data_IF_698326150319
#
_entry.id   IF_698326150319
#
_cell.length_a   1.000
_cell.length_b   1.000
_cell.length_c   1.000
_cell.angle_alpha   90.00
_cell.angle_beta   90.00
_cell.angle_gamma   90.00
#
_symmetry.space_group_name_H-M   'P 1'
#
loop_
_entity.id
_entity.type
_entity.pdbx_description
1 polymer ?
#
# COMPACT_ATOMS: atom_id res chain seq x y z
N UNK A 1 -66.53 58.04 -13.03
CA UNK A 1 -65.67 58.74 -12.25
C UNK A 1 -63.68 58.40 -12.23
N UNK A 2 -63.43 59.51 -12.78
CA UNK A 2 -62.03 60.07 -13.02
C UNK A 2 -61.25 59.64 -11.66
N UNK A 3 -60.28 58.66 -11.87
CA UNK A 3 -59.17 58.72 -10.46
C UNK A 3 -57.91 59.15 -10.88
N UNK A 4 -57.43 59.90 -9.93
CA UNK A 4 -56.25 60.85 -10.03
C UNK A 4 -55.25 60.16 -9.83
N UNK A 5 -54.06 60.10 -9.84
CA UNK A 5 -52.77 59.60 -9.78
C UNK A 5 -52.35 59.14 -8.14
N UNK A 6 -52.92 60.25 -7.07
CA UNK A 6 -52.92 59.98 -6.12
C UNK A 6 -53.63 58.86 -5.11
N UNK A 7 -54.88 58.25 -6.19
CA UNK A 7 -55.72 57.20 -5.64
C UNK A 7 -55.32 55.81 -6.31
N UNK A 8 -54.12 56.02 -6.97
CA UNK A 8 -53.64 55.11 -7.10
C UNK A 8 -52.34 54.76 -7.00
N UNK A 9 -51.60 55.35 -6.24
CA UNK A 9 -50.48 55.30 -5.32
C UNK A 9 -51.50 54.94 -4.12
N UNK A 10 -52.06 55.31 -3.65
CA UNK A 10 -52.95 54.84 -1.96
C UNK A 10 -53.57 53.72 -2.10
N UNK A 11 -53.93 52.97 -3.64
CA UNK A 11 -54.44 51.71 -3.46
C UNK A 11 -53.26 50.68 -4.16
N UNK A 12 -52.01 51.12 -4.50
CA UNK A 12 -51.22 50.22 -4.19
C UNK A 12 -50.11 50.01 -2.72
N UNK A 13 -50.22 51.08 -1.62
CA UNK A 13 -50.02 50.54 -0.57
C UNK A 13 -51.08 49.74 0.34
N UNK A 14 -52.42 49.62 -0.29
CA UNK A 14 -53.55 49.14 0.57
C UNK A 14 -53.74 47.59 0.06
N UNK A 15 -52.90 46.18 0.15
CA UNK A 15 -52.60 45.30 -0.20
C UNK A 15 -53.85 44.68 -0.95
N UNK A 16 -53.24 43.85 -2.08
CA UNK A 16 -53.75 42.52 -2.55
C UNK A 16 -54.91 42.15 -2.75
N UNK A 17 -55.94 42.72 -2.65
CA UNK A 17 -57.47 42.06 -2.95
C UNK A 17 -58.38 43.34 -3.89
N UNK A 18 -57.92 44.40 -4.44
CA UNK A 18 -58.44 45.34 -5.73
C UNK A 18 -57.32 45.11 -6.91
N UNK A 19 -56.62 44.74 -6.51
CA UNK A 19 -55.29 44.40 -7.74
C UNK A 19 -55.70 43.79 -9.16
N UNK A 20 -56.89 42.91 -9.34
CA UNK A 20 -57.27 42.47 -10.22
C UNK A 20 -58.48 42.52 -11.55
N UNK A 21 -58.88 43.53 -11.62
CA UNK A 21 -59.70 44.51 -12.18
C UNK A 21 -59.54 45.18 -13.11
N UNK A 22 -58.01 45.78 -13.32
CA UNK A 22 -57.95 47.33 -14.38
C UNK A 22 -56.89 46.06 -15.68
N UNK A 23 -57.67 46.18 -16.25
CA UNK A 23 -56.60 45.53 -17.94
C UNK A 23 -55.26 45.91 -18.60
N UNK A 24 -55.14 47.61 -17.96
CA UNK A 24 -53.89 48.39 -18.29
C UNK A 24 -52.58 48.28 -17.39
N UNK A 25 -52.45 47.46 -16.20
CA UNK A 25 -51.54 46.70 -15.48
C UNK A 25 -50.61 46.08 -16.28
N UNK A 26 -51.70 45.11 -16.97
CA UNK A 26 -51.23 43.84 -18.08
C UNK A 26 -50.09 44.31 -18.91
N UNK A 27 -50.21 45.54 -19.70
CA UNK A 27 -49.60 46.02 -20.47
C UNK A 27 -47.86 46.78 -19.77
N UNK A 28 -48.31 47.38 -18.91
CA UNK A 28 -47.37 47.78 -17.69
C UNK A 28 -46.36 46.32 -17.66
N UNK A 29 -47.05 45.64 -17.29
CA UNK A 29 -45.84 44.19 -16.60
C UNK A 29 -45.33 43.60 -18.20
N UNK A 30 -45.92 44.13 -19.16
CA UNK A 30 -44.90 43.15 -20.31
C UNK A 30 -44.47 44.26 -20.77
N UNK A 31 -44.17 44.88 -20.77
CA UNK A 31 -43.23 46.38 -21.04
C UNK A 31 -42.15 45.86 -19.88
N UNK A 32 -42.21 45.48 -18.81
CA UNK A 32 -40.84 45.73 -17.56
C UNK A 32 -40.52 44.20 -17.62
N UNK A 33 -40.87 43.73 -18.24
CA UNK A 33 -40.64 42.21 -18.43
C UNK A 33 -39.45 41.70 -19.50
N UNK A 34 -39.82 42.76 -20.67
CA UNK A 34 -39.08 43.06 -21.96
C UNK A 34 -37.49 43.77 -21.63
N UNK A 35 -37.83 44.73 -20.76
CA UNK A 35 -36.54 45.74 -20.12
C UNK A 35 -35.52 44.62 -19.10
N UNK A 36 -35.90 43.50 -17.82
CA UNK A 36 -35.11 43.00 -16.99
C UNK A 36 -35.11 41.64 -17.56
N UNK A 37 -33.36 41.22 -17.25
CA UNK A 37 -32.78 39.56 -17.75
C UNK A 37 -33.84 38.91 -18.26
N UNK A 38 -33.50 38.15 -19.11
CA UNK A 38 -34.56 37.12 -19.58
C UNK A 38 -34.08 35.90 -18.54
N UNK A 39 -35.54 35.13 -18.17
CA UNK A 39 -35.98 34.13 -17.04
C UNK A 39 -34.57 33.04 -17.42
N UNK A 40 -33.90 32.80 -16.54
CA UNK A 40 -32.78 31.30 -16.79
C UNK A 40 -33.88 30.58 -16.89
N UNK A 41 -33.29 29.81 -17.90
CA UNK A 41 -34.25 27.73 -17.74
C UNK A 41 -33.46 27.22 -16.85
N UNK A 42 -34.12 27.73 -15.27
CA UNK A 42 -33.26 26.53 -14.73
C UNK A 42 -33.95 25.46 -15.15
N UNK A 43 -33.46 24.27 -15.65
CA UNK A 43 -33.33 22.95 -16.27
C UNK A 43 -35.16 22.47 -16.14
N UNK A 44 -35.93 21.91 -17.32
CA UNK A 44 -37.26 21.39 -17.28
C UNK A 44 -37.05 20.23 -16.24
N UNK A 45 -37.86 20.95 -15.03
CA UNK A 45 -38.20 19.77 -14.02
C UNK A 45 -39.05 18.60 -15.13
N UNK A 46 -38.05 17.68 -15.22
CA UNK A 46 -38.70 16.84 -16.49
C UNK A 46 -39.06 15.59 -15.02
N UNK A 47 -40.60 15.65 -14.81
CA UNK A 47 -41.41 14.65 -14.26
C UNK A 47 -42.01 13.45 -14.33
N UNK A 48 -40.51 13.07 -15.19
CA UNK A 48 -40.51 11.42 -15.54
C UNK A 48 -40.55 10.91 -14.27
N UNK A 49 -41.07 10.04 -13.30
CA UNK A 49 -40.83 9.13 -12.80
C UNK A 49 -39.47 8.68 -12.87
N UNK A 50 -38.83 9.31 -12.56
CA UNK A 50 -36.98 8.70 -12.77
C UNK A 50 -36.74 7.85 -11.45
N UNK A 51 -37.46 6.98 -11.12
CA UNK A 51 -37.17 5.85 -10.78
C UNK A 51 -35.45 5.79 -10.65
N UNK A 52 -35.24 6.55 -9.02
CA UNK A 52 -34.08 6.25 -8.65
C UNK A 52 -34.22 4.40 -9.12
N UNK A 53 -33.21 3.62 -9.33
CA UNK A 53 -32.85 2.21 -10.06
C UNK A 53 -32.68 2.40 -8.17
N UNK A 54 -33.18 1.42 -7.51
CA UNK A 54 -32.90 1.37 -6.11
C UNK A 54 -31.55 -0.07 -7.05
N UNK A 55 -30.47 0.21 -6.72
CA UNK A 55 -29.35 -0.46 -7.62
C UNK A 55 -29.13 -1.67 -6.72
N UNK A 56 -29.59 -2.75 -7.95
CA UNK A 56 -29.89 -4.26 -7.21
C UNK A 56 -29.07 -5.20 -6.51
N UNK A 57 -27.67 -3.92 -6.06
CA UNK A 57 -27.06 -4.09 -5.11
C UNK A 57 -27.23 -3.75 -3.74
N UNK A 58 -28.07 -3.14 -3.67
CA UNK A 58 -28.20 -2.74 -1.84
C UNK A 58 -28.75 -3.92 -1.19
N UNK A 59 -28.30 -4.97 -1.18
CA UNK A 59 -28.60 -6.26 -0.30
C UNK A 59 -28.59 -5.62 0.47
N UNK A 60 -29.69 -6.52 1.50
CA UNK A 60 -30.03 -5.93 3.08
C UNK A 60 -29.03 -6.65 4.04
N UNK A 61 -28.23 -6.09 4.00
CA UNK A 61 -26.75 -7.07 5.07
C UNK A 61 -25.56 -6.20 4.57
N UNK A 62 -25.86 -4.66 4.91
CA UNK A 62 -24.80 -3.63 5.39
C UNK A 62 -24.66 -3.29 6.53
N UNK A 63 -23.84 -4.68 7.35
CA UNK A 63 -23.21 -4.05 7.97
C UNK A 63 -22.66 -3.17 8.88
N UNK A 64 -23.01 -2.37 9.30
CA UNK A 64 -22.54 -1.19 9.76
C UNK A 64 -20.46 -1.53 10.42
N UNK A 65 -19.89 -0.53 9.78
CA UNK A 65 -18.69 -0.63 10.50
C UNK A 65 -17.96 -1.87 9.97
N UNK A 66 -17.69 -2.43 8.66
CA UNK A 66 -17.17 -3.36 8.00
C UNK A 66 -15.75 -2.58 7.41
N UNK A 67 -14.75 -3.66 7.57
CA UNK A 67 -13.56 -3.18 7.06
C UNK A 67 -13.45 -3.27 5.26
N UNK A 68 -12.49 -2.91 4.38
CA UNK A 68 -12.06 -3.77 3.25
C UNK A 68 -11.62 -5.10 3.50
N UNK A 69 -12.31 -6.15 2.63
CA UNK A 69 -11.75 -7.17 2.49
C UNK A 69 -9.68 -7.23 1.97
N UNK A 70 -9.73 -8.06 2.84
CA UNK A 70 -8.22 -8.86 1.98
C UNK A 70 -8.13 -8.70 0.17
N UNK A 71 -7.19 -8.13 -0.15
CA UNK A 71 -6.70 -7.74 -1.41
C UNK A 71 -6.22 -9.77 -2.01
N UNK A 72 -6.90 -9.93 -3.13
CA UNK A 72 -6.08 -11.23 -3.55
C UNK A 72 -4.86 -10.75 -4.06
N UNK A 73 -4.44 -12.03 -3.62
CA UNK A 73 -2.44 -11.94 -4.73
C UNK A 73 -2.84 -11.42 -6.16
N UNK A 74 -3.60 -11.77 -7.22
CA UNK A 74 -3.58 -11.11 -8.39
C UNK A 74 -4.22 -9.89 -8.16
N UNK A 75 -4.44 -8.97 -7.62
CA UNK A 75 -4.65 -7.69 -7.69
C UNK A 75 -3.41 -6.52 -6.67
N UNK A 76 -2.73 -7.43 -5.68
CA UNK A 76 -1.82 -6.61 -5.64
C UNK A 76 -0.42 -6.71 -6.39
N UNK A 77 0.49 -5.48 -5.82
CA UNK A 77 1.09 -5.24 -7.07
C UNK A 77 2.29 -6.36 -6.93
N UNK A 78 2.99 -5.81 -5.55
CA UNK A 78 4.34 -7.09 -5.28
C UNK A 78 3.81 -7.98 -3.95
N UNK A 79 2.91 -9.13 -4.55
CA UNK A 79 2.80 -9.64 -3.33
C UNK A 79 3.73 -10.32 -2.52
N UNK A 80 3.73 -10.29 -1.36
CA UNK A 80 4.83 -10.93 -0.32
C UNK A 80 4.40 -12.15 0.16
N UNK A 81 5.16 -13.38 -0.09
CA UNK A 81 4.35 -14.53 0.15
C UNK A 81 5.75 -15.47 1.02
N UNK A 82 5.20 -16.17 1.85
CA UNK A 82 6.30 -16.55 2.51
C UNK A 82 5.44 -18.38 2.30
N UNK A 83 6.96 -19.29 3.04
CA UNK A 83 6.66 -20.78 2.76
C UNK A 83 6.64 -21.06 4.84
N UNK A 84 5.53 -21.63 4.92
CA UNK A 84 5.65 -22.06 5.79
C UNK A 84 6.84 -23.70 6.02
N UNK A 85 6.99 -23.87 7.48
CA UNK A 85 7.85 -24.76 7.98
C UNK A 85 7.85 -25.82 6.87
N UNK A 86 6.83 -26.59 6.49
CA UNK A 86 6.95 -27.99 6.19
C UNK A 86 7.13 -27.63 4.10
N UNK A 87 7.36 -26.71 3.83
CA UNK A 87 7.24 -25.86 2.45
C UNK A 87 6.58 -25.99 1.26
N UNK A 88 4.88 -26.33 2.11
CA UNK A 88 3.86 -27.01 1.30
C UNK A 88 2.93 -26.15 1.32
N UNK A 89 3.18 -25.32 1.90
CA UNK A 89 1.70 -24.17 2.21
C UNK A 89 2.69 -22.67 1.61
N UNK A 90 2.18 -21.94 1.01
CA UNK A 90 2.21 -20.42 0.95
C UNK A 90 1.99 -19.50 1.34
N UNK A 91 2.06 -18.85 2.59
CA UNK A 91 0.84 -17.62 2.98
C UNK A 91 1.44 -16.71 2.33
N UNK A 92 0.44 -15.56 1.65
CA UNK A 92 0.83 -14.98 1.06
C UNK A 92 0.01 -13.60 1.82
N UNK A 93 0.81 -12.88 2.26
CA UNK A 93 0.26 -10.96 3.05
C UNK A 93 -0.83 -10.75 2.57
N UNK A 94 -2.35 -10.54 3.38
CA UNK A 94 -3.58 -10.39 3.17
C UNK A 94 -3.98 -8.80 2.59
N UNK A 95 -2.39 -7.95 2.53
CA UNK A 95 -2.31 -6.34 2.54
C UNK A 95 -0.55 -6.10 2.18
N UNK A 96 -0.62 -5.68 1.04
CA UNK A 96 0.33 -5.20 0.20
C UNK A 96 1.58 -4.48 1.58
N UNK A 97 2.58 -5.25 2.11
CA UNK A 97 3.09 -4.86 3.06
C UNK A 97 4.39 -3.66 1.72
N UNK A 98 5.33 -2.66 2.64
CA UNK A 98 6.33 -1.82 2.11
C UNK A 98 7.41 -2.42 2.35
N UNK A 99 8.33 -2.92 1.21
CA UNK A 99 9.35 -3.37 1.31
C UNK A 99 11.03 -2.61 1.08
N UNK A 100 11.49 -2.38 2.57
CA UNK A 100 12.77 -1.07 2.01
C UNK A 100 14.18 -2.62 2.29
N UNK A 101 14.92 -2.44 1.18
CA UNK A 101 15.91 -3.52 0.82
C UNK A 101 17.60 -2.39 0.75
N UNK A 102 18.24 -2.47 1.84
CA UNK A 102 19.14 -1.82 1.87
C UNK A 102 20.43 -2.87 1.75
N UNK A 103 21.13 -2.49 0.94
CA UNK A 103 22.60 -3.50 0.03
C UNK A 103 23.71 -2.73 0.68
N UNK A 104 24.50 -3.18 1.61
CA UNK A 104 25.72 -2.69 2.11
C UNK A 104 27.06 -3.01 1.46
N UNK A 105 28.47 -1.97 1.51
CA UNK A 105 29.40 -2.66 1.01
C UNK A 105 30.71 -1.77 1.80
N UNK A 106 31.46 -2.77 2.15
CA UNK A 106 32.48 -2.96 3.51
C UNK A 106 33.47 -2.25 2.64
N UNK A 107 34.00 -0.74 2.32
CA UNK A 107 34.87 -0.12 1.45
C UNK A 107 36.18 0.66 2.73
N UNK A 108 37.17 0.49 2.19
CA UNK A 108 38.20 0.59 2.62
C UNK A 108 39.10 2.03 2.34
N UNK A 109 38.92 3.29 2.86
CA UNK A 109 39.88 4.51 3.06
C UNK A 109 41.10 4.11 3.30
N UNK A 110 42.54 4.28 2.22
CA UNK A 110 43.71 4.48 2.77
C UNK A 110 44.04 5.15 2.49
N UNK A 111 44.85 6.03 3.63
CA UNK A 111 45.64 7.37 3.20
C UNK A 111 47.10 7.13 3.19
N UNK A 112 47.63 7.82 1.92
CA UNK A 112 48.66 7.48 1.29
C UNK A 112 49.35 8.88 1.61
N UNK A 113 50.63 8.42 2.70
CA UNK A 113 51.42 9.69 2.77
C UNK A 113 51.98 10.26 1.30
N UNK A 114 52.37 9.59 0.49
CA UNK A 114 53.30 10.04 -0.78
C UNK A 114 52.13 10.96 -1.29
N UNK A 115 50.97 11.66 -1.43
CA UNK A 115 50.20 12.41 -1.76
C UNK A 115 50.95 13.75 -2.15
N UNK A 116 51.76 13.78 -3.61
CA UNK A 116 52.20 15.17 -3.88
C UNK A 116 51.03 16.28 -4.15
N UNK A 117 51.12 17.58 -4.14
CA UNK A 117 49.91 18.60 -3.73
C UNK A 117 49.52 18.23 -5.48
N UNK A 118 49.30 17.58 -5.79
CA UNK A 118 48.10 17.55 -7.02
C UNK A 118 46.83 16.15 -6.51
N UNK A 119 47.27 15.17 -5.72
CA UNK A 119 46.26 14.39 -4.96
C UNK A 119 45.59 14.58 -4.08
N UNK A 120 43.85 15.06 -4.43
CA UNK A 120 42.74 15.14 -3.28
C UNK A 120 42.19 14.00 -2.82
N UNK A 121 41.78 13.76 -1.69
CA UNK A 121 41.33 12.02 -1.13
C UNK A 121 42.06 11.00 -1.06
N UNK A 122 41.49 10.12 -0.47
CA UNK A 122 41.80 8.70 -0.06
C UNK A 122 41.24 7.71 -1.26
N UNK A 123 42.65 6.68 -0.95
CA UNK A 123 42.08 5.59 -2.04
C UNK A 123 41.00 4.50 -1.36
N UNK A 124 39.57 4.37 -1.88
CA UNK A 124 38.92 3.55 -1.71
C UNK A 124 39.07 2.05 -2.18
N UNK A 125 38.84 1.03 -1.55
CA UNK A 125 39.00 -0.34 -1.97
C UNK A 125 37.85 -1.11 -1.57
N UNK A 126 36.94 -1.76 -2.06
CA UNK A 126 35.91 -2.45 -2.12
C UNK A 126 36.51 -3.86 -1.36
N UNK A 127 35.96 -4.16 -0.05
CA UNK A 127 36.95 -5.64 0.75
C UNK A 127 35.51 -6.37 0.74
N UNK A 128 34.24 -6.12 0.96
CA UNK A 128 33.41 -7.09 0.74
C UNK A 128 32.46 -6.43 0.28
N UNK A 129 30.99 -7.23 0.04
CA UNK A 129 29.44 -6.74 -0.32
C UNK A 129 28.84 -7.72 1.03
N UNK A 130 28.08 -6.85 1.81
CA UNK A 130 27.60 -7.22 3.50
C UNK A 130 26.51 -7.86 2.54
N UNK A 131 25.31 -8.18 3.37
CA UNK A 131 24.50 -9.04 3.26
C UNK A 131 23.28 -7.54 3.13
N UNK A 132 22.05 -8.31 2.55
CA UNK A 132 21.23 -7.13 1.85
C UNK A 132 20.30 -7.19 3.62
N UNK A 133 20.44 -5.96 4.31
CA UNK A 133 18.95 -5.47 4.94
C UNK A 133 17.43 -5.20 4.62
N UNK A 134 16.52 -6.21 4.82
CA UNK A 134 15.47 -6.06 4.31
C UNK A 134 14.14 -5.33 5.95
N UNK A 135 13.76 -4.64 5.69
CA UNK A 135 12.42 -3.92 6.31
C UNK A 135 11.37 -4.15 5.47
N UNK A 136 10.43 -4.92 6.73
CA UNK A 136 8.84 -5.26 5.81
C UNK A 136 8.48 -4.86 6.82
N UNK A 137 7.37 -3.43 6.01
CA UNK A 137 6.48 -2.71 7.24
C UNK A 137 4.99 -2.78 6.50
N UNK A 138 4.56 -2.89 7.15
CA UNK A 138 2.59 -3.10 6.60
C UNK A 138 1.62 -3.06 7.60
N UNK A 139 0.52 -3.55 8.02
CA UNK A 139 -0.88 -3.27 8.80
C UNK A 139 -1.62 -4.76 8.57
N UNK A 140 -2.13 -5.07 9.73
CA UNK A 140 -3.41 -6.35 9.60
C UNK A 140 -4.50 -5.28 9.83
N UNK A 141 -5.91 -5.51 9.11
CA UNK A 141 -6.75 -5.12 9.59
C UNK A 141 -8.26 -6.19 9.96
N UNK A 142 -9.09 -5.60 10.79
CA UNK A 142 -9.71 -6.72 11.25
C UNK A 142 -10.60 -6.61 10.57
N UNK A 143 -11.96 -7.43 10.50
CA UNK A 143 -13.18 -7.53 9.65
C UNK A 143 -13.85 -6.68 10.19
N UNK A 144 -14.25 -6.29 11.25
CA UNK A 144 -14.65 -5.10 11.54
C UNK A 144 -14.00 -4.05 12.39
N UNK A 145 -14.70 -2.68 12.28
CA UNK A 145 -13.87 -1.39 12.25
C UNK A 145 -14.11 -1.04 14.10
N UNK A 146 -15.18 -1.95 14.72
CA UNK A 146 -15.67 -1.10 16.02
C UNK A 146 -16.37 -2.72 16.33
N UNK A 147 -16.38 -3.22 17.61
CA UNK A 147 -17.19 -3.78 18.75
C UNK A 147 -16.26 -4.66 19.59
N UNK A 148 -16.34 -5.72 19.64
CA UNK A 148 -15.80 -6.53 21.02
C UNK A 148 -14.28 -7.22 20.24
N UNK A 149 -13.45 -7.19 20.94
CA UNK A 149 -11.94 -7.50 20.49
C UNK A 149 -11.53 -8.76 20.02
N UNK A 150 -12.66 -9.84 19.54
CA UNK A 150 -12.91 -11.29 19.60
C UNK A 150 -13.01 -11.20 18.26
N UNK A 151 -13.67 -9.75 17.57
CA UNK A 151 -14.35 -9.74 16.07
C UNK A 151 -13.05 -8.51 15.33
N UNK A 152 -12.97 -7.47 16.28
CA UNK A 152 -12.28 -6.62 15.76
C UNK A 152 -11.12 -6.80 15.20
N UNK A 153 -9.92 -7.40 16.35
CA UNK A 153 -8.98 -7.85 16.16
C UNK A 153 -8.31 -8.49 15.31
N UNK A 154 -7.44 -8.22 14.05
CA UNK A 154 -7.13 -9.44 13.22
C UNK A 154 -5.71 -10.67 13.70
N UNK A 155 -6.77 -11.27 14.54
CA UNK A 155 -5.86 -12.37 15.25
C UNK A 155 -5.66 -13.72 14.56
N UNK A 156 -6.23 -13.63 13.62
CA UNK A 156 -5.89 -15.06 12.50
C UNK A 156 -4.86 -15.18 11.94
N UNK A 157 -4.37 -13.61 11.58
CA UNK A 157 -2.95 -13.19 10.48
C UNK A 157 -2.01 -12.58 12.12
N UNK A 158 -1.88 -12.56 13.01
CA UNK A 158 -1.40 -12.30 14.30
C UNK A 158 -0.47 -14.21 14.24
N UNK A 159 -1.65 -14.58 14.57
CA UNK A 159 -1.02 -15.58 15.30
C UNK A 159 -0.57 -16.75 14.04
N UNK A 160 -0.47 -16.65 12.53
CA UNK A 160 0.34 -16.60 11.52
C UNK A 160 1.27 -16.35 11.30
N UNK A 161 1.58 -14.97 12.00
CA UNK A 161 3.02 -13.81 11.83
C UNK A 161 3.80 -15.04 13.19
N UNK A 162 2.79 -14.58 14.62
CA UNK A 162 4.18 -15.31 15.19
C UNK A 162 4.41 -16.41 15.23
N UNK A 163 3.72 -17.74 14.28
CA UNK A 163 4.36 -18.88 13.95
C UNK A 163 5.34 -18.65 12.92
N UNK A 164 5.33 -17.96 12.19
CA UNK A 164 6.40 -17.38 10.88
C UNK A 164 7.79 -17.37 12.13
N UNK A 165 7.43 -16.43 13.57
CA UNK A 165 8.75 -15.79 14.01
C UNK A 165 9.27 -16.85 14.99
N UNK A 166 8.20 -17.46 15.16
CA UNK A 166 8.83 -18.73 15.98
C UNK A 166 9.71 -19.95 15.24
N UNK A 167 10.00 -19.59 14.03
CA UNK A 167 10.23 -20.88 13.16
C UNK A 167 11.80 -20.23 13.03
N UNK A 168 12.48 -21.27 14.06
CA UNK A 168 14.15 -21.24 14.02
C UNK A 168 14.83 -21.67 12.65
N UNK A 169 14.06 -21.35 11.46
CA UNK A 169 15.07 -21.68 10.56
C UNK A 169 14.66 -20.72 9.09
N UNK A 170 15.79 -20.53 8.13
CA UNK A 170 15.86 -19.73 6.77
C UNK A 170 13.93 -19.71 6.26
N UNK A 171 13.28 -18.84 6.40
CA UNK A 171 12.07 -18.89 5.53
C UNK A 171 12.07 -18.98 4.05
N UNK A 172 12.06 -19.15 2.97
CA UNK A 172 12.08 -19.25 1.93
C UNK A 172 10.34 -17.98 1.52
N UNK A 173 10.85 -17.05 0.76
CA UNK A 173 10.38 -15.89 0.46
C UNK A 173 10.12 -16.01 -0.71
N UNK A 174 9.16 -15.42 -1.54
CA UNK A 174 8.56 -15.55 -2.81
C UNK A 174 8.16 -13.38 -2.98
N UNK A 175 8.76 -12.98 -3.47
CA UNK A 175 8.30 -11.25 -4.24
C UNK A 175 9.12 -10.87 -5.48
N UNK A 176 8.25 -10.40 -6.46
CA UNK A 176 9.30 -10.06 -7.39
C UNK A 176 10.33 -9.32 -7.04
N UNK A 177 11.05 -7.67 -6.21
CA UNK A 177 11.90 -7.43 -6.34
C UNK A 177 12.91 -8.24 -5.39
N UNK A 178 12.94 -8.92 -4.64
CA UNK A 178 13.26 -9.32 -3.59
C UNK A 178 14.07 -10.95 -4.55
N UNK A 179 13.03 -11.48 -5.85
CA UNK A 179 13.74 -12.43 -6.48
C UNK A 179 14.65 -11.53 -7.94
N UNK A 180 14.51 -10.18 -7.71
CA UNK A 180 15.63 -9.81 -8.71
C UNK A 180 16.96 -9.61 -8.53
N UNK A 181 17.09 -9.30 -7.19
CA UNK A 181 17.60 -9.60 -6.20
C UNK A 181 18.64 -10.55 -6.06
N UNK A 182 18.08 -11.89 -6.61
CA UNK A 182 18.27 -13.28 -6.34
C UNK A 182 17.98 -13.75 -4.71
N UNK A 183 17.76 -12.87 -3.67
CA UNK A 183 16.98 -13.32 -2.63
C UNK A 183 15.88 -14.13 -2.55
N UNK A 184 16.35 -14.90 -2.10
CA UNK A 184 15.05 -16.49 -2.13
C UNK A 184 14.86 -16.64 -0.39
N UNK A 185 16.00 -16.56 0.31
CA UNK A 185 15.67 -17.08 1.46
C UNK A 185 16.10 -15.87 2.35
N UNK A 186 15.62 -15.72 3.46
CA UNK A 186 16.17 -14.67 4.79
C UNK A 186 15.38 -14.91 6.28
N UNK A 187 16.41 -14.35 7.06
CA UNK A 187 16.29 -14.88 8.48
C UNK A 187 15.70 -13.47 8.98
N UNK A 188 14.99 -13.63 9.46
CA UNK A 188 14.18 -12.75 10.61
C UNK A 188 15.18 -12.28 11.85
N UNK A 189 15.44 -10.75 12.07
CA UNK A 189 16.25 -10.88 13.19
C UNK A 189 15.19 -10.08 14.21
N UNK A 190 14.24 -9.37 13.82
CA UNK A 190 13.37 -8.65 15.00
C UNK A 190 12.06 -8.45 14.43
N UNK A 191 11.36 -8.19 15.31
CA UNK A 191 9.88 -7.84 14.67
C UNK A 191 9.27 -6.65 15.81
N UNK A 192 9.13 -5.40 16.04
CA UNK A 192 8.66 -4.44 16.13
C UNK A 192 6.83 -4.42 15.91
N UNK A 193 5.85 -4.14 16.68
CA UNK A 193 5.01 -3.95 16.76
C UNK A 193 4.77 -2.40 16.95
N UNK A 194 4.23 -1.34 16.25
CA UNK A 194 4.31 -0.08 16.47
C UNK A 194 3.22 0.00 17.04
N UNK A 195 2.75 1.06 17.65
CA UNK A 195 2.22 1.44 18.33
C UNK A 195 0.47 2.62 17.33
N UNK A 196 -0.57 1.65 17.13
CA UNK A 196 -1.22 1.80 15.88
C UNK A 196 -3.30 2.23 16.98
N UNK A 197 -3.82 3.48 16.18
CA UNK A 197 -4.67 4.06 16.53
C UNK A 197 -5.76 3.32 16.10
N UNK A 198 -6.36 2.42 16.57
CA UNK A 198 -8.03 1.79 16.40
C UNK A 198 -7.75 0.30 16.77
N UNK A 199 -9.18 -0.41 17.19
CA UNK A 199 -8.81 -1.54 18.13
C UNK A 199 -8.84 -2.79 16.66
N UNK A 200 -9.17 -1.86 15.75
CA UNK A 200 -9.09 -3.35 14.42
C UNK A 200 -7.77 -2.79 13.49
N UNK A 201 -6.56 -2.68 14.09
CA UNK A 201 -5.50 -2.19 12.97
C UNK A 201 -4.23 -2.54 13.94
N UNK A 202 -3.31 -3.73 13.21
CA UNK A 202 -2.55 -3.92 13.99
C UNK A 202 -0.78 -3.65 13.04
N UNK A 203 -0.48 -2.78 13.32
CA UNK A 203 0.96 -2.15 12.07
C UNK A 203 1.66 -2.92 12.81
N UNK A 204 3.24 -3.60 12.04
CA UNK A 204 3.68 -5.01 12.36
C UNK A 204 5.36 -3.99 11.55
N UNK A 205 6.55 -4.15 11.51
CA UNK A 205 7.89 -3.85 11.26
C UNK A 205 8.88 -5.32 11.69
N UNK A 206 9.15 -5.96 10.32
CA UNK A 206 10.14 -7.30 10.34
C UNK A 206 11.17 -6.86 9.88
N UNK A 207 12.24 -6.94 10.94
CA UNK A 207 13.36 -6.87 10.15
C UNK A 207 14.72 -7.63 10.17
N UNK A 208 15.12 -8.43 9.03
CA UNK A 208 15.12 -9.90 8.18
C UNK A 208 16.54 -9.07 7.56
N UNK A 209 17.54 -10.04 6.88
CA UNK A 209 18.53 -9.92 6.20
C UNK A 209 18.54 -11.35 5.86
N UNK A 210 19.16 -11.15 4.41
CA UNK A 210 19.36 -12.24 3.05
C UNK A 210 20.50 -13.35 3.71
N UNK A 211 20.10 -14.64 3.23
CA UNK A 211 20.64 -16.04 3.46
C UNK A 211 20.51 -16.62 2.12
N UNK A 212 21.87 -16.69 1.53
CA UNK A 212 22.65 -17.40 0.75
C UNK A 212 22.85 -18.87 0.85
N UNK A 213 22.99 -19.34 -0.18
CA UNK A 213 23.21 -21.19 0.59
C UNK A 213 24.62 -20.84 0.38
N UNK A 214 25.39 -21.70 1.29
CA UNK A 214 26.85 -21.54 1.49
C UNK A 214 27.18 -22.86 2.09
N UNK A 215 27.62 -23.81 0.90
CA UNK A 215 28.27 -25.14 1.48
C UNK A 215 29.48 -24.83 2.53
N UNK A 216 29.32 -24.91 3.72
CA UNK A 216 30.20 -24.88 4.38
C UNK A 216 31.68 -26.30 4.66
N UNK A 217 31.13 -27.30 3.94
CA UNK A 217 31.47 -28.47 3.91
C UNK A 217 32.61 -28.91 2.54
N UNK A 218 33.66 -28.14 2.55
CA UNK A 218 34.84 -28.11 1.98
C UNK A 218 34.69 -29.94 1.64
N UNK A 219 34.44 -30.48 0.30
CA UNK A 219 34.92 -31.69 -0.20
C UNK A 219 36.08 -31.74 -0.78
N UNK A 220 36.91 -32.08 -0.28
CA UNK A 220 38.65 -32.45 -0.80
C UNK A 220 38.32 -33.52 -1.90
N UNK A 221 38.65 -32.50 -3.54
CA UNK A 221 38.75 -33.83 -4.27
C UNK A 221 39.24 -34.79 -3.75
N UNK A 222 39.59 -36.34 -3.68
CA UNK A 222 40.11 -37.00 -3.65
C UNK A 222 41.09 -37.16 -5.16
N UNK A 223 41.76 -36.77 -5.16
CA UNK A 223 42.70 -37.11 -5.93
C UNK A 223 43.43 -37.57 -6.18
N UNK A 224 43.37 -39.09 -7.36
CA UNK A 224 44.32 -40.42 -7.14
C UNK A 224 45.32 -39.60 -7.20
N UNK A 225 46.56 -39.82 -6.55
CA UNK A 225 48.09 -39.18 -6.39
C UNK A 225 48.55 -40.91 -7.58
N UNK A 226 49.10 -40.43 -9.12
CA UNK A 226 49.73 -41.56 -9.65
C UNK A 226 51.06 -41.28 -8.77
N UNK A 227 51.71 -42.15 -7.97
CA UNK A 227 52.74 -42.23 -7.72
C UNK A 227 53.94 -43.45 -8.59
N UNK A 228 54.56 -42.31 -9.64
CA UNK A 228 55.85 -42.86 -10.28
C UNK A 228 56.28 -44.23 -9.84
N UNK A 229 56.46 -44.86 -10.82
CA UNK A 229 56.97 -46.31 -10.45
C UNK A 229 58.49 -45.80 -9.78
N UNK A 230 59.07 -46.45 -8.94
CA UNK A 230 60.57 -46.13 -8.68
C UNK A 230 61.44 -46.57 -10.06
N UNK A 231 61.98 -45.81 -10.26
CA UNK A 231 62.92 -45.87 -11.82
C UNK A 231 64.30 -46.23 -11.10
N UNK A 232 64.86 -47.68 -10.42
CA UNK A 232 66.04 -47.20 -9.54
C UNK A 232 66.50 -48.59 -8.78
N UNK A 233 66.92 -49.22 -9.40
CA UNK A 233 67.34 -50.45 -9.02
C UNK A 233 67.96 -51.76 -9.93
N UNK A 234 68.77 -51.32 -10.75
CA UNK A 234 69.39 -52.23 -11.58
C UNK A 234 70.26 -52.76 -10.54
N UNK A 235 70.00 -54.38 -10.84
CA UNK A 235 71.21 -55.34 -9.23
C UNK A 235 72.23 -55.24 -9.91
N UNK A 236 73.37 -54.78 -9.53
CA UNK A 236 75.48 -55.18 -10.11
C UNK A 236 75.58 -56.54 -10.37
N UNK A 237 75.72 -56.65 -10.91
CA UNK A 237 76.34 -58.09 -10.62
C UNK A 237 75.62 -59.59 -11.35
#
# INVERSE_FOLDING_TARGET
MELTNENILLASLMGSKVIKQIPRFEAVQNELSKHVLPPVKFLPVNSAAQRVGDSENYSAGFDLWQNDAAIPKGRQFFPLSFYSQDEQTLWTLPWEPMINIEASNRIIKRDIAKKGAGLIGSIKERWSTDDYNITITGAFYGNKMQGQSSETYPRTDMDKLRDLLLTPAKIKVLCEPLQILNINHIVIESVSFPFTKGENVQAYEIKAVSDFPYNLIYKRKTGVLEVGMPVGGAPEV
#
